data_IF_998172164918
#
_entry.id   IF_998172164918
#
_cell.length_a   1.000
_cell.length_b   1.000
_cell.length_c   1.000
_cell.angle_alpha   90.00
_cell.angle_beta   90.00
_cell.angle_gamma   90.00
#
_symmetry.space_group_name_H-M   'P 1'
#
loop_
_entity.id
_entity.type
_entity.pdbx_description
1 polymer ?
#
# COMPACT_ATOMS: atom_id res chain seq x y z
N UNK A 1 50.40 -48.06 -42.60
CA UNK A 1 51.18 -46.56 -42.81
C UNK A 1 51.68 -46.28 -41.11
N UNK A 2 53.23 -46.94 -40.54
CA UNK A 2 53.29 -46.12 -39.54
C UNK A 2 52.92 -44.96 -38.89
N UNK A 3 53.28 -45.18 -37.24
CA UNK A 3 53.87 -45.69 -36.50
C UNK A 3 54.11 -45.17 -35.06
N UNK A 4 54.52 -45.76 -34.30
CA UNK A 4 55.32 -46.03 -33.30
C UNK A 4 54.38 -44.56 -31.86
N UNK A 5 53.62 -45.32 -30.31
CA UNK A 5 54.80 -45.78 -29.48
C UNK A 5 55.17 -44.73 -28.73
N UNK A 6 54.12 -44.68 -26.98
CA UNK A 6 55.15 -44.17 -25.87
C UNK A 6 54.53 -43.87 -24.68
N UNK A 7 53.99 -44.54 -23.96
CA UNK A 7 54.78 -45.57 -22.38
C UNK A 7 54.85 -44.96 -21.78
N UNK A 8 54.19 -45.64 -20.46
CA UNK A 8 54.81 -45.02 -18.80
C UNK A 8 53.91 -44.72 -18.02
N UNK A 9 53.58 -45.65 -17.04
CA UNK A 9 53.80 -46.28 -15.96
C UNK A 9 53.91 -45.69 -14.59
N UNK A 10 53.39 -46.03 -13.99
CA UNK A 10 53.65 -46.01 -12.19
C UNK A 10 51.88 -45.80 -11.57
N UNK A 11 51.42 -46.79 -10.82
CA UNK A 11 51.54 -47.61 -9.95
C UNK A 11 51.40 -47.24 -8.83
N UNK A 12 50.74 -47.45 -7.70
CA UNK A 12 50.82 -47.57 -6.34
C UNK A 12 49.41 -47.29 -5.59
N UNK A 13 48.48 -47.87 -6.20
CA UNK A 13 47.75 -48.57 -4.37
C UNK A 13 47.50 -47.37 -3.13
N UNK A 14 46.01 -47.78 -3.40
CA UNK A 14 45.38 -48.17 -1.96
C UNK A 14 45.78 -48.28 -0.79
N UNK A 15 44.93 -47.72 0.17
CA UNK A 15 43.86 -48.42 1.28
C UNK A 15 42.91 -47.98 2.02
N UNK A 16 41.74 -48.51 2.12
CA UNK A 16 40.79 -48.17 3.39
C UNK A 16 40.10 -47.04 3.91
N UNK A 17 39.49 -46.96 4.93
CA UNK A 17 38.41 -47.92 5.22
C UNK A 17 36.85 -47.14 5.19
N UNK A 18 36.01 -47.94 5.43
CA UNK A 18 33.97 -47.81 5.11
C UNK A 18 33.93 -47.63 6.72
N UNK A 19 32.88 -46.82 7.01
CA UNK A 19 32.06 -47.22 7.99
C UNK A 19 31.16 -46.05 7.15
N UNK A 20 29.72 -47.08 7.64
CA UNK A 20 28.31 -47.09 7.46
C UNK A 20 27.38 -46.81 7.71
N UNK A 21 26.34 -46.01 8.00
CA UNK A 21 24.91 -45.84 8.60
C UNK A 21 24.90 -45.47 9.60
N UNK A 22 23.55 -44.57 9.90
CA UNK A 22 22.37 -44.88 9.75
C UNK A 22 21.17 -43.74 10.01
N UNK A 23 20.36 -43.61 9.53
CA UNK A 23 19.22 -42.45 9.69
C UNK A 23 18.81 -42.34 10.94
N UNK A 24 18.15 -41.36 11.11
CA UNK A 24 16.75 -41.26 11.82
C UNK A 24 16.57 -39.51 12.53
N UNK A 25 15.69 -39.08 11.91
CA UNK A 25 14.77 -37.84 12.22
C UNK A 25 15.17 -36.40 13.00
N UNK A 26 14.49 -35.30 12.79
CA UNK A 26 14.08 -34.55 13.52
C UNK A 26 14.56 -32.79 13.67
N UNK A 27 13.90 -31.41 12.68
CA UNK A 27 13.59 -30.61 13.62
C UNK A 27 14.86 -29.84 13.17
N UNK A 28 14.38 -28.54 12.39
CA UNK A 28 14.87 -27.30 12.46
C UNK A 28 15.44 -26.39 13.00
N UNK A 29 16.88 -26.30 12.70
CA UNK A 29 17.60 -25.10 13.18
C UNK A 29 18.09 -23.94 12.36
N UNK A 30 17.43 -22.90 12.36
CA UNK A 30 18.33 -21.17 11.49
C UNK A 30 19.64 -21.11 11.82
N UNK A 31 20.36 -20.24 10.93
CA UNK A 31 21.48 -19.79 11.42
C UNK A 31 22.38 -19.84 10.33
N UNK A 32 22.85 -19.94 9.28
CA UNK A 32 24.00 -19.64 8.60
C UNK A 32 24.17 -18.22 7.79
N UNK A 33 23.48 -17.41 7.88
CA UNK A 33 23.95 -16.19 7.27
C UNK A 33 23.30 -14.90 8.23
N UNK A 34 23.93 -15.09 9.14
CA UNK A 34 24.02 -13.77 10.25
C UNK A 34 25.31 -13.07 10.41
N UNK A 35 26.42 -13.18 9.60
CA UNK A 35 27.34 -12.40 9.42
C UNK A 35 27.49 -10.98 8.96
N UNK A 36 26.71 -10.03 8.60
CA UNK A 36 27.09 -8.65 8.48
C UNK A 36 25.76 -7.74 8.47
N UNK A 37 24.69 -8.03 9.59
CA UNK A 37 24.27 -7.15 9.87
C UNK A 37 24.20 -6.49 11.85
N UNK A 38 24.37 -5.45 12.43
CA UNK A 38 24.51 -5.39 13.83
C UNK A 38 23.09 -6.06 14.69
N UNK A 39 23.13 -7.35 15.72
CA UNK A 39 22.22 -8.21 16.08
C UNK A 39 22.35 -7.75 17.26
N UNK A 40 21.03 -6.77 17.39
CA UNK A 40 20.45 -6.56 19.01
C UNK A 40 19.75 -7.82 19.13
N UNK A 41 20.27 -8.74 20.39
CA UNK A 41 19.45 -9.76 20.95
C UNK A 41 18.33 -8.95 22.20
N UNK A 42 17.26 -9.19 22.26
CA UNK A 42 16.12 -9.21 23.17
C UNK A 42 14.83 -10.06 22.50
N UNK A 43 14.28 -10.86 23.53
CA UNK A 43 13.38 -11.51 23.72
C UNK A 43 11.83 -11.18 23.03
N UNK A 44 11.27 -12.09 23.19
CA UNK A 44 9.88 -12.34 22.80
C UNK A 44 9.52 -10.77 22.05
N UNK A 45 9.39 -10.39 20.63
CA UNK A 45 9.14 -9.34 20.25
C UNK A 45 7.81 -9.14 20.04
N UNK A 46 7.22 -8.26 21.23
CA UNK A 46 6.20 -6.99 20.88
C UNK A 46 6.74 -6.57 19.95
N UNK A 47 6.91 -7.18 18.75
CA UNK A 47 6.48 -6.20 17.25
C UNK A 47 5.47 -5.42 17.67
N UNK A 48 6.29 -3.82 17.91
CA UNK A 48 5.59 -2.65 17.78
C UNK A 48 4.88 -2.56 16.73
N UNK A 49 3.79 -2.63 16.86
CA UNK A 49 2.66 -2.35 15.74
C UNK A 49 2.52 -1.12 15.12
N UNK A 50 3.45 -0.36 15.92
CA UNK A 50 3.25 0.99 15.39
C UNK A 50 4.23 1.30 14.32
N UNK A 51 4.84 0.84 13.66
CA UNK A 51 5.99 0.83 12.58
C UNK A 51 6.18 0.13 11.83
N UNK A 52 6.11 -0.15 10.15
CA UNK A 52 6.08 -0.71 9.52
C UNK A 52 7.16 0.23 8.09
N UNK A 53 8.14 -0.67 7.49
CA UNK A 53 9.10 -0.45 6.40
C UNK A 53 8.32 -0.49 5.30
N UNK A 54 8.23 -0.19 4.49
CA UNK A 54 7.62 0.15 2.79
C UNK A 54 8.59 -0.82 2.19
N UNK A 55 8.34 -1.75 1.21
CA UNK A 55 9.13 -2.71 0.63
C UNK A 55 8.70 -2.77 -0.59
N UNK A 56 9.63 -2.34 -1.76
CA UNK A 56 9.18 -2.22 -2.84
C UNK A 56 10.53 -3.54 -3.89
N UNK A 57 9.90 -3.53 -4.90
CA UNK A 57 10.20 -4.59 -6.23
C UNK A 57 10.32 -3.22 -7.28
N UNK A 58 11.46 -2.92 -7.79
CA UNK A 58 11.36 -1.58 -8.58
C UNK A 58 10.61 -0.46 -7.97
N UNK A 59 9.62 -0.17 -9.18
CA UNK A 59 8.77 1.04 -8.66
C UNK A 59 7.01 -0.14 -8.65
N UNK A 60 7.17 -0.93 -8.27
CA UNK A 60 5.93 -1.21 -7.33
C UNK A 60 5.82 -1.50 -6.10
N UNK A 61 5.10 -1.28 -4.69
CA UNK A 61 5.13 -1.41 -3.65
C UNK A 61 4.52 -2.76 -3.40
N UNK A 62 5.60 -3.89 -2.53
CA UNK A 62 5.01 -5.00 -2.05
C UNK A 62 4.45 -5.15 -0.98
N UNK A 63 4.96 -3.79 0.07
CA UNK A 63 4.48 -3.83 1.30
C UNK A 63 4.53 -2.24 1.79
N UNK A 64 2.79 -2.19 2.29
CA UNK A 64 2.66 -0.61 2.64
C UNK A 64 3.72 -0.21 3.91
N UNK A 65 4.41 0.69 4.14
CA UNK A 65 5.28 1.29 5.25
C UNK A 65 4.20 2.20 6.16
N UNK A 66 4.48 2.29 7.40
CA UNK A 66 3.37 3.20 8.63
C UNK A 66 4.34 3.53 9.43
N UNK A 67 4.00 4.47 10.15
CA UNK A 67 4.52 4.97 11.42
C UNK A 67 3.96 5.32 12.16
N UNK A 68 3.94 5.64 13.71
CA UNK A 68 3.49 6.55 14.51
C UNK A 68 3.62 8.21 14.45
N UNK A 69 3.14 9.00 13.68
CA UNK A 69 3.16 10.06 13.99
C UNK A 69 2.68 10.33 15.42
N UNK A 70 3.28 12.24 15.32
CA UNK A 70 3.30 13.28 16.69
C UNK A 70 1.92 13.39 17.64
N UNK A 71 0.94 12.89 16.16
CA UNK A 71 -0.40 13.08 16.94
C UNK A 71 -0.99 11.75 16.94
N UNK A 72 0.33 10.76 17.36
CA UNK A 72 -0.33 9.30 17.86
C UNK A 72 -1.07 8.84 16.80
N UNK A 73 -1.51 9.15 15.67
CA UNK A 73 -2.08 8.50 14.70
C UNK A 73 -0.86 7.22 13.68
N UNK A 74 -1.65 6.32 13.43
CA UNK A 74 -0.97 5.77 12.74
C UNK A 74 -0.57 5.81 11.19
N UNK A 75 0.04 6.93 10.85
CA UNK A 75 0.18 7.25 8.99
C UNK A 75 0.98 6.20 8.32
N UNK A 76 0.38 6.50 7.08
CA UNK A 76 0.90 5.88 5.91
C UNK A 76 2.39 6.05 5.82
N UNK A 77 3.42 5.94 5.14
CA UNK A 77 4.54 5.98 4.45
C UNK A 77 4.27 6.91 2.93
N UNK A 78 4.97 8.01 2.94
CA UNK A 78 4.79 8.79 1.35
C UNK A 78 5.29 7.24 0.19
N UNK A 79 4.36 6.99 -0.48
CA UNK A 79 4.77 6.16 -1.75
C UNK A 79 6.03 7.21 -2.50
N UNK A 80 6.61 6.16 -3.43
CA UNK A 80 7.31 7.54 -4.25
C UNK A 80 6.71 7.44 -5.36
N UNK A 81 7.17 9.11 -6.25
CA UNK A 81 6.21 9.53 -6.82
C UNK A 81 6.02 9.02 -8.16
N UNK A 82 6.30 7.87 -8.64
CA UNK A 82 6.33 6.80 -10.45
C UNK A 82 6.44 5.61 -9.61
N UNK A 83 5.23 5.43 -8.29
CA UNK A 83 5.24 4.04 -7.85
C UNK A 83 3.56 3.36 -8.96
N UNK A 84 3.92 1.69 -8.77
CA UNK A 84 3.35 1.34 -10.47
C UNK A 84 1.71 0.86 -9.72
N UNK A 85 2.10 0.87 -8.56
CA UNK A 85 0.97 -0.05 -7.97
C UNK A 85 1.48 -0.27 -6.38
N UNK A 86 -0.20 -0.39 -5.59
CA UNK A 86 0.03 -0.76 -4.27
C UNK A 86 -0.72 -2.10 -3.79
N UNK A 87 -0.23 -2.64 -2.64
CA UNK A 87 -1.41 -3.86 -2.07
C UNK A 87 -2.40 -3.08 -2.25
N UNK A 88 -3.46 -4.27 -2.59
CA UNK A 88 -4.89 -4.10 -2.18
C UNK A 88 -5.28 -4.02 -0.93
N UNK A 89 -4.95 -4.56 -0.17
CA UNK A 89 -5.02 -4.29 1.62
C UNK A 89 -4.42 -3.43 2.20
N UNK A 90 -5.36 -2.52 2.50
CA UNK A 90 -4.76 -1.37 3.41
C UNK A 90 -4.40 -2.15 5.07
N UNK A 91 -3.73 -2.31 5.60
CA UNK A 91 -3.20 -2.36 6.81
C UNK A 91 -4.34 -1.36 7.83
N UNK A 92 -5.45 -2.43 8.84
CA UNK A 92 -6.27 -2.24 9.36
C UNK A 92 -5.76 -1.17 10.36
N UNK A 93 -4.79 -0.93 11.00
CA UNK A 93 -3.95 -0.21 11.80
C UNK A 93 -4.25 1.33 11.44
N UNK A 94 -3.58 1.20 10.43
CA UNK A 94 -3.79 2.86 9.77
C UNK A 94 -4.75 3.98 9.83
N UNK A 95 -4.55 4.80 10.68
CA UNK A 95 -5.26 6.13 10.90
C UNK A 95 -5.32 7.08 9.96
N UNK A 96 -4.57 7.09 9.53
CA UNK A 96 -3.91 8.84 8.40
C UNK A 96 -3.22 8.02 7.56
N UNK A 97 -4.04 9.05 6.16
CA UNK A 97 -3.38 8.89 4.99
C UNK A 97 -2.57 9.93 4.54
N UNK A 98 -2.33 10.13 5.45
CA UNK A 98 -1.46 11.81 4.72
C UNK A 98 -0.55 11.85 4.27
N UNK A 99 -0.48 12.89 3.37
CA UNK A 99 0.88 12.53 2.31
C UNK A 99 1.44 11.55 1.61
N UNK A 100 0.39 10.38 1.42
CA UNK A 100 0.22 8.97 0.67
C UNK A 100 1.06 9.19 -0.49
N UNK A 101 0.15 9.79 -1.63
CA UNK A 101 0.69 10.34 -2.59
C UNK A 101 1.04 11.11 -3.21
N UNK A 102 1.55 11.92 -2.60
CA UNK A 102 2.29 13.58 -3.08
C UNK A 102 2.97 13.31 -4.15
N UNK A 103 2.81 13.79 -5.03
CA UNK A 103 3.67 14.18 -6.09
C UNK A 103 3.38 12.94 -7.16
N UNK A 104 2.26 11.91 -7.00
CA UNK A 104 2.36 11.05 -7.72
C UNK A 104 1.88 11.94 -9.45
N UNK A 105 2.75 10.57 -9.92
CA UNK A 105 2.77 11.08 -11.61
C UNK A 105 2.22 10.29 -12.59
N UNK A 106 1.85 8.76 -12.02
CA UNK A 106 1.08 7.86 -12.05
C UNK A 106 -0.07 8.64 -12.80
N UNK A 107 -0.87 7.66 -14.16
CA UNK A 107 -2.48 8.13 -13.91
C UNK A 107 -3.11 7.28 -13.70
N UNK A 108 -2.85 5.78 -13.02
CA UNK A 108 -3.68 4.67 -12.47
C UNK A 108 -2.34 3.98 -11.35
N UNK A 109 -3.41 4.15 -10.06
CA UNK A 109 -2.19 3.11 -9.41
C UNK A 109 -3.26 2.12 -9.01
N UNK A 110 -3.14 0.99 -9.46
CA UNK A 110 -3.92 -0.41 -8.84
C UNK A 110 -3.42 -0.78 -7.76
N UNK A 111 -4.65 -1.18 -7.05
CA UNK A 111 -4.75 -1.86 -5.48
C UNK A 111 -5.21 -0.38 -4.94
N UNK A 112 -5.29 0.94 -5.11
CA UNK A 112 -6.12 1.92 -4.44
C UNK A 112 -7.68 1.65 -4.43
N UNK A 113 -7.78 1.62 -5.40
CA UNK A 113 -9.36 1.29 -5.14
C UNK A 113 -9.88 -0.03 -4.61
N UNK A 114 -9.15 -1.05 -4.09
CA UNK A 114 -9.70 -2.00 -2.87
C UNK A 114 -9.30 -1.69 -1.66
N UNK A 115 -8.61 -0.39 -1.24
CA UNK A 115 -8.35 -0.08 0.11
C UNK A 115 -10.27 0.19 0.73
N UNK A 116 -10.20 -0.72 2.02
CA UNK A 116 -10.95 -0.48 2.93
C UNK A 116 -10.49 0.64 3.59
N UNK A 117 -10.98 2.09 3.31
CA UNK A 117 -10.87 3.19 4.42
C UNK A 117 -11.68 3.38 5.41
N UNK A 118 -12.70 2.86 6.17
CA UNK A 118 -13.02 3.15 7.06
C UNK A 118 -12.96 3.70 8.25
N UNK A 119 -11.60 3.20 8.54
CA UNK A 119 -10.78 3.71 9.68
C UNK A 119 -9.84 4.82 9.66
N UNK A 120 -10.20 5.60 8.13
CA UNK A 120 -9.14 6.96 7.88
C UNK A 120 -9.90 7.85 8.69
N UNK A 121 -9.14 8.74 9.79
CA UNK A 121 -9.39 10.17 9.87
C UNK A 121 -9.02 10.95 9.46
N UNK A 122 -7.84 10.69 8.99
CA UNK A 122 -7.17 11.60 8.25
C UNK A 122 -6.69 12.00 7.20
N UNK A 123 -7.21 12.56 5.51
CA UNK A 123 -6.67 12.58 4.14
C UNK A 123 -6.32 14.11 3.96
N UNK A 124 -5.32 14.43 4.76
CA UNK A 124 -4.30 15.64 4.27
C UNK A 124 -3.91 15.86 3.54
N UNK A 125 -3.35 16.10 2.14
CA UNK A 125 -2.41 16.05 1.18
C UNK A 125 -2.07 14.74 0.66
N UNK A 126 -3.36 13.77 0.66
CA UNK A 126 -3.39 12.40 -0.08
C UNK A 126 -2.80 12.58 -1.28
N UNK A 127 -3.25 13.08 -2.11
CA UNK A 127 -2.97 13.52 -3.84
C UNK A 127 -2.43 15.31 -3.81
N UNK A 128 -1.73 15.65 -3.04
CA UNK A 128 -0.71 16.59 -3.22
C UNK A 128 -0.02 17.02 -4.11
N UNK A 129 -0.19 18.22 -5.32
CA UNK A 129 0.23 17.75 -6.59
C UNK A 129 0.74 16.78 -7.15
N UNK A 130 -0.55 15.65 -7.18
CA UNK A 130 -0.64 14.45 -7.95
C UNK A 130 -0.36 14.51 -9.58
N UNK A 131 0.14 15.29 -9.81
CA UNK A 131 -0.42 16.09 -11.88
C UNK A 131 -0.34 15.27 -12.47
N UNK A 132 -0.02 13.95 -12.13
CA UNK A 132 -0.51 12.08 -13.00
C UNK A 132 -2.16 11.61 -12.55
N UNK A 133 -2.21 12.22 -11.50
CA UNK A 133 -3.54 11.13 -11.22
C UNK A 133 -4.69 11.31 -11.53
N UNK A 134 -5.43 10.34 -11.86
CA UNK A 134 -6.97 10.75 -12.29
C UNK A 134 -7.59 9.28 -12.68
N UNK A 135 -7.68 8.27 -11.55
CA UNK A 135 -8.13 7.15 -11.08
C UNK A 135 -9.42 7.23 -10.44
N UNK A 136 -10.18 6.33 -9.89
CA UNK A 136 -11.08 6.00 -9.81
C UNK A 136 -11.30 5.85 -8.36
N UNK A 137 -11.84 6.34 -7.14
CA UNK A 137 -11.82 6.25 -6.05
C UNK A 137 -13.18 6.32 -5.09
N UNK A 138 -13.49 6.28 -6.25
CA UNK A 138 -15.41 6.27 -5.59
C UNK A 138 -15.64 5.01 -4.57
N UNK A 139 -14.96 4.10 -4.22
CA UNK A 139 -15.20 2.97 -3.53
C UNK A 139 -14.45 3.67 -1.90
N UNK A 140 -13.56 4.38 -1.70
CA UNK A 140 -13.38 5.05 -0.45
C UNK A 140 -14.53 5.35 0.50
N UNK A 141 -14.48 5.10 1.64
CA UNK A 141 -14.76 5.70 2.81
C UNK A 141 -14.61 6.66 3.32
N UNK A 142 -15.96 7.90 3.67
CA UNK A 142 -14.91 9.08 4.48
C UNK A 142 -15.65 9.72 5.58
N UNK A 143 -16.86 8.25 5.49
CA UNK A 143 -17.51 8.49 6.95
C UNK A 143 -16.80 8.76 8.50
N UNK A 144 -15.19 8.58 9.01
CA UNK A 144 -15.05 8.91 9.88
C UNK A 144 -13.84 10.27 9.60
N UNK A 145 -13.74 10.61 8.48
CA UNK A 145 -12.30 11.44 8.08
C UNK A 145 -13.39 12.54 8.79
N UNK A 146 -11.93 13.34 9.23
CA UNK A 146 -12.24 14.90 10.37
C UNK A 146 -11.30 15.66 9.62
N UNK A 147 -10.36 15.23 8.24
CA UNK A 147 -10.16 16.30 7.62
C UNK A 147 -9.56 16.00 5.83
N UNK A 148 -9.65 16.76 5.47
CA UNK A 148 -9.29 16.79 4.17
C UNK A 148 -8.53 17.67 3.45
N UNK A 149 -7.68 18.61 4.27
CA UNK A 149 -7.09 19.71 3.98
C UNK A 149 -6.29 19.40 2.30
N UNK A 150 -6.27 20.33 1.94
CA UNK A 150 -5.40 20.41 0.70
C UNK A 150 -5.22 18.37 -0.27
N UNK A 151 -6.48 18.01 -0.51
CA UNK A 151 -6.38 16.53 -0.68
C UNK A 151 -5.60 16.31 -1.92
N UNK A 152 -6.38 17.36 -3.34
CA UNK A 152 -6.57 17.00 -4.34
C UNK A 152 -5.77 18.80 -5.06
N UNK A 153 -4.92 19.38 -3.97
CA UNK A 153 -4.14 20.37 -4.24
C UNK A 153 -2.93 20.69 -5.32
N UNK A 154 -3.43 21.13 -6.33
CA UNK A 154 -2.13 21.09 -7.72
C UNK A 154 -2.51 19.72 -8.23
N UNK A 155 -3.04 18.73 -8.14
CA UNK A 155 -4.06 18.13 -8.74
C UNK A 155 -4.34 18.10 -10.24
N UNK A 156 -3.61 18.25 -11.09
CA UNK A 156 -4.33 19.57 -12.48
C UNK A 156 -5.09 18.61 -12.89
N UNK A 157 -4.90 16.81 -13.11
CA UNK A 157 -5.20 15.87 -14.44
C UNK A 157 -6.46 15.36 -13.75
N UNK A 158 -6.93 15.80 -12.10
CA UNK A 158 -7.97 14.69 -11.63
C UNK A 158 -9.38 15.91 -11.81
N UNK A 159 -9.78 14.44 -12.54
CA UNK A 159 -11.35 14.59 -12.91
C UNK A 159 -12.57 13.50 -12.89
N UNK A 160 -12.10 12.79 -11.72
CA UNK A 160 -13.05 11.79 -11.80
C UNK A 160 -14.38 11.83 -10.73
N UNK A 161 -15.49 11.39 -10.52
CA UNK A 161 -16.60 11.81 -9.71
C UNK A 161 -16.26 11.28 -8.12
N UNK A 162 -16.88 11.88 -7.40
CA UNK A 162 -16.26 11.55 -5.83
C UNK A 162 -17.73 11.04 -5.61
N UNK A 163 -18.61 10.20 -5.85
CA UNK A 163 -19.97 9.81 -6.06
C UNK A 163 -20.11 8.31 -5.53
N UNK A 164 -20.17 8.28 -3.55
CA UNK A 164 -19.41 7.14 -3.20
C UNK A 164 -20.75 6.07 -2.46
N UNK A 165 -21.22 7.08 -1.74
CA UNK A 165 -22.58 6.67 -0.54
C UNK A 165 -24.08 7.08 -0.70
N UNK A 166 -24.92 6.71 -0.57
CA UNK A 166 -26.39 7.20 -0.21
C UNK A 166 -25.92 7.71 0.89
N UNK A 167 -26.08 9.37 0.79
CA UNK A 167 -26.38 9.96 2.45
C UNK A 167 -27.69 10.72 2.23
N UNK A 168 -28.27 10.98 3.18
CA UNK A 168 -29.84 11.34 3.94
C UNK A 168 -29.25 12.52 4.45
N UNK A 169 -29.84 13.49 3.71
CA UNK A 169 -29.95 14.94 4.26
C UNK A 169 -31.37 15.43 4.04
N UNK A 170 -32.17 16.10 4.95
CA UNK A 170 -33.36 16.58 4.99
C UNK A 170 -34.58 16.02 4.24
N UNK A 171 -34.37 14.11 4.69
CA UNK A 171 -35.56 13.26 3.76
C UNK A 171 -35.23 12.86 2.32
N UNK A 172 -34.01 13.61 1.55
CA UNK A 172 -33.52 13.45 0.50
C UNK A 172 -32.37 12.88 0.23
N UNK A 173 -32.24 11.29 -0.24
CA UNK A 173 -30.77 10.31 -0.38
C UNK A 173 -30.14 11.35 -1.47
N UNK A 174 -29.16 11.52 -1.36
CA UNK A 174 -27.79 11.53 -2.29
C UNK A 174 -26.65 11.15 -2.49
N UNK A 175 -26.30 10.52 -3.62
CA UNK A 175 -24.82 9.80 -3.58
C UNK A 175 -24.04 10.57 -3.79
N UNK A 176 -22.66 10.63 -2.35
CA UNK A 176 -21.35 11.57 -1.99
C UNK A 176 -20.75 10.99 -1.03
N UNK A 177 -19.35 11.81 -1.39
CA UNK A 177 -18.53 11.53 -0.16
C UNK A 177 -19.87 11.94 1.36
N UNK A 178 -19.38 11.05 2.49
CA UNK A 178 -20.09 11.72 3.65
C UNK A 178 -18.39 12.18 4.46
N UNK A 179 -19.07 13.69 4.75
CA UNK A 179 -18.44 15.00 4.73
C UNK A 179 -19.09 14.99 6.51
N UNK A 180 -19.75 14.89 6.94
CA UNK A 180 -20.17 15.37 8.14
C UNK A 180 -19.60 15.48 9.14
N UNK A 181 -18.32 14.72 9.42
CA UNK A 181 -17.34 14.82 10.40
C UNK A 181 -16.07 15.71 10.02
N UNK A 182 -16.41 15.77 9.13
CA UNK A 182 -15.12 16.54 7.99
C UNK A 182 -14.89 18.29 8.85
N UNK A 183 -14.24 18.78 9.63
CA UNK A 183 -13.67 20.14 10.03
C UNK A 183 -12.81 21.12 9.48
N UNK A 184 -12.01 20.47 8.08
CA UNK A 184 -11.46 21.49 7.27
C UNK A 184 -11.18 20.72 5.93
N UNK A 185 -11.95 21.60 5.19
CA UNK A 185 -11.71 21.30 3.31
C UNK A 185 -10.75 22.13 2.75
N UNK A 186 -9.90 23.09 3.46
CA UNK A 186 -9.31 24.19 2.92
C UNK A 186 -8.40 23.51 1.86
N UNK A 187 -7.88 24.68 0.63
CA UNK A 187 -7.64 24.07 -0.69
C UNK A 187 -7.87 22.86 -1.07
N UNK A 188 -8.53 22.16 -1.02
CA UNK A 188 -8.96 20.74 -1.00
C UNK A 188 -8.42 20.54 -2.74
N UNK A 189 -9.19 21.15 -3.78
CA UNK A 189 -9.46 21.65 -4.42
C UNK A 189 -8.20 22.54 -5.42
N UNK A 190 -7.67 23.69 -4.81
CA UNK A 190 -7.04 24.41 -4.99
C UNK A 190 -5.59 24.06 -6.18
N UNK A 191 -5.77 24.69 -7.55
CA UNK A 191 -5.08 24.25 -8.57
C UNK A 191 -5.26 23.00 -9.13
N UNK A 192 -6.34 22.50 -8.81
CA UNK A 192 -6.57 21.60 -9.33
C UNK A 192 -7.64 21.90 -10.63
N UNK A 193 -6.96 21.99 -11.61
CA UNK A 193 -7.49 23.22 -13.08
C UNK A 193 -8.61 22.29 -14.06
N UNK A 194 -8.59 20.99 -14.01
CA UNK A 194 -9.56 19.92 -14.67
C UNK A 194 -10.62 19.13 -14.04
N UNK A 195 -10.73 19.90 -12.77
CA UNK A 195 -11.52 19.05 -11.88
C UNK A 195 -13.08 19.41 -12.26
N UNK A 196 -13.98 19.05 -12.89
CA UNK A 196 -14.99 19.37 -13.18
C UNK A 196 -16.18 18.66 -12.80
N UNK A 197 -16.10 17.53 -12.50
CA UNK A 197 -17.05 16.28 -12.17
C UNK A 197 -17.58 16.88 -10.87
N UNK A 198 -18.97 15.86 -11.46
CA UNK A 198 -20.13 15.84 -9.72
C UNK A 198 -19.51 15.24 -9.26
N UNK A 199 -19.94 16.43 -7.66
CA UNK A 199 -19.67 16.43 -6.25
C UNK A 199 -21.19 15.55 -5.63
N UNK A 200 -22.05 15.61 -6.26
CA UNK A 200 -23.40 14.44 -6.11
C UNK A 200 -23.92 14.39 -7.23
N UNK A 201 -24.67 13.01 -6.79
CA UNK A 201 -25.87 12.57 -8.13
C UNK A 201 -26.75 12.50 -6.80
N UNK A 202 -28.08 13.52 -7.76
CA UNK A 202 -29.52 13.62 -6.92
C UNK A 202 -30.23 12.79 -8.70
N UNK A 203 -29.90 12.31 -9.62
CA UNK A 203 -30.43 11.53 -10.79
C UNK A 203 -31.09 10.55 -10.35
N UNK A 204 -30.33 9.45 -9.02
CA UNK A 204 -30.97 8.48 -8.23
C UNK A 204 -32.43 9.25 -7.48
N UNK A 205 -33.52 9.57 -8.12
CA UNK A 205 -34.68 9.47 -7.61
C UNK A 205 -34.54 7.59 -7.16
N UNK A 206 -34.63 7.41 -6.16
CA UNK A 206 -34.44 5.71 -5.94
C UNK A 206 -36.08 5.56 -6.84
N UNK A 207 -35.58 4.62 -7.91
CA UNK A 207 -36.72 3.79 -8.79
C UNK A 207 -37.33 2.96 -8.01
N UNK A 208 -38.65 3.01 -7.73
CA UNK A 208 -39.14 2.27 -6.55
C UNK A 208 -39.19 1.38 -6.03
N UNK A 209 -37.77 0.40 -6.38
CA UNK A 209 -37.53 -0.69 -6.45
C UNK A 209 -36.56 -1.20 -5.73
N UNK A 210 -36.01 0.34 -5.47
CA UNK A 210 -34.43 -0.17 -4.79
C UNK A 210 -34.77 0.26 -2.65
N UNK A 211 -35.90 0.68 -2.70
CA UNK A 211 -36.07 0.88 -1.23
C UNK A 211 -37.17 -0.61 -0.55
N UNK A 212 -36.48 -1.80 -0.46
CA UNK A 212 -36.93 -2.23 0.60
C UNK A 212 -35.75 -3.12 1.13
N UNK A 213 -35.25 -2.53 2.39
CA UNK A 213 -35.31 -3.31 3.61
C UNK A 213 -36.15 -2.27 5.09
#
# INVERSE_FOLDING_TARGET
MNKLKKSFVGLGLLLTSSVSLSAVSCFNNFDFFSRWTGRSNSNSANVDKSIQKAIYDGNECIQIGYFKNQNGEIQISQFKEDVSRVPKELPKEITSLENAFVGATRIQIPGIESWGTSNIKNMKHVFLNAKGFNYDISDWDTSNVTTMHGMFKGASNFNKPLITKLTNRNNKSYRAWNVANVTDMSHMFHGATNFNSSLFDDTKKCNKYDCYV
#
